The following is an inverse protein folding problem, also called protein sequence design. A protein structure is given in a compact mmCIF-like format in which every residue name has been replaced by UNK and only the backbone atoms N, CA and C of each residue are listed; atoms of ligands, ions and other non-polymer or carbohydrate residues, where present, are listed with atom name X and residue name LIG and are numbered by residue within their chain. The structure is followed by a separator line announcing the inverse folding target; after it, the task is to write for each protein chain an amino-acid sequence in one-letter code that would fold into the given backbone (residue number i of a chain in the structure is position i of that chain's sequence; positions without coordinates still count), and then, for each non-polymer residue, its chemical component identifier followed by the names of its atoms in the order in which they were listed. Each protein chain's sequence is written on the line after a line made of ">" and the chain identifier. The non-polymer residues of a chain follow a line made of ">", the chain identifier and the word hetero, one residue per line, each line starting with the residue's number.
data_IF_377414680627
#
_entry.id   IF_377414680627
#
_cell.length_a   1.000
_cell.length_b   1.000
_cell.length_c   1.000
_cell.angle_alpha   90.00
_cell.angle_beta   90.00
_cell.angle_gamma   90.00
#
_symmetry.space_group_name_H-M   'P 1'
#
loop_
_entity.id
_entity.type
_entity.pdbx_description
1 polymer ?
#
# COMPACT_ATOMS: atom_id res chain seq x y z
N UNK A 1 -52.40 1.49 7.62
CA UNK A 1 -51.56 1.36 9.34
C UNK A 1 -50.21 0.77 8.93
N UNK A 2 -50.31 -0.35 8.04
CA UNK A 2 -49.06 -1.11 8.09
C UNK A 2 -47.83 -0.64 7.04
N UNK A 3 -48.17 0.16 6.16
CA UNK A 3 -47.13 0.91 5.44
C UNK A 3 -46.32 2.30 6.11
N UNK A 4 -46.47 2.79 7.18
CA UNK A 4 -46.19 3.34 8.09
C UNK A 4 -45.65 3.21 8.95
N UNK A 5 -45.55 1.92 9.93
CA UNK A 5 -44.55 0.36 10.46
C UNK A 5 -43.21 0.02 9.40
N UNK A 6 -43.74 -0.10 8.23
CA UNK A 6 -42.89 -0.79 7.10
C UNK A 6 -42.13 0.34 6.99
N UNK A 7 -42.18 1.44 6.80
CA UNK A 7 -41.26 2.60 6.51
C UNK A 7 -40.47 3.09 7.77
N UNK A 8 -40.87 2.95 9.11
CA UNK A 8 -40.17 3.20 10.22
C UNK A 8 -38.83 2.19 10.75
N UNK A 9 -39.62 0.60 10.22
CA UNK A 9 -38.49 -0.56 10.44
C UNK A 9 -37.35 0.14 9.41
N UNK A 10 -37.86 0.39 8.24
CA UNK A 10 -36.65 0.37 6.85
C UNK A 10 -35.94 1.80 7.04
N UNK A 11 -36.45 3.00 8.09
CA UNK A 11 -35.57 4.00 8.36
C UNK A 11 -34.36 4.04 9.34
N UNK A 12 -35.14 3.06 10.68
CA UNK A 12 -34.10 2.03 11.60
C UNK A 12 -32.85 1.44 11.32
N UNK A 13 -33.27 0.64 10.46
CA UNK A 13 -32.24 -0.32 9.70
C UNK A 13 -30.98 0.46 8.83
N UNK A 14 -31.47 1.72 8.21
CA UNK A 14 -30.91 2.40 7.61
C UNK A 14 -29.79 3.15 8.37
N UNK A 15 -30.13 3.76 9.14
CA UNK A 15 -29.58 4.16 10.30
C UNK A 15 -28.38 3.40 11.19
N UNK A 16 -28.91 1.84 11.59
CA UNK A 16 -28.00 1.07 12.16
C UNK A 16 -27.02 0.59 11.22
N UNK A 17 -27.51 0.87 10.01
CA UNK A 17 -26.09 0.06 9.10
C UNK A 17 -25.44 1.88 8.52
N UNK A 18 -25.71 2.43 8.49
CA UNK A 18 -24.73 3.93 8.68
C UNK A 18 -24.11 4.19 9.82
N UNK A 19 -24.34 4.18 11.38
CA UNK A 19 -23.49 4.10 12.09
C UNK A 19 -22.37 2.45 12.34
N UNK A 20 -22.78 1.73 11.59
CA UNK A 20 -21.39 0.43 11.68
C UNK A 20 -20.63 0.87 10.45
N UNK A 21 -21.22 1.53 9.24
CA UNK A 21 -20.36 1.89 8.56
C UNK A 21 -19.24 2.70 8.83
N UNK A 22 -19.98 3.84 9.32
CA UNK A 22 -18.80 5.00 10.04
C UNK A 22 -18.40 4.29 11.13
N UNK A 23 -18.27 3.38 12.06
CA UNK A 23 -17.41 2.82 12.75
C UNK A 23 -16.77 1.55 11.96
N UNK A 24 -16.84 1.12 11.09
CA UNK A 24 -16.00 0.77 10.46
C UNK A 24 -15.03 1.29 9.64
N UNK A 25 -15.54 2.87 8.97
CA UNK A 25 -14.59 3.88 8.95
C UNK A 25 -13.54 4.39 9.13
N UNK A 26 -13.68 4.71 10.83
CA UNK A 26 -13.20 4.82 11.88
C UNK A 26 -11.59 4.07 12.06
N UNK A 27 -12.23 2.63 12.51
CA UNK A 27 -11.30 1.42 12.45
C UNK A 27 -10.04 1.76 10.91
N UNK A 28 -10.93 1.64 9.85
CA UNK A 28 -9.94 1.91 8.68
C UNK A 28 -8.83 2.65 9.04
N UNK A 29 -9.54 4.03 9.55
CA UNK A 29 -8.50 4.75 9.31
C UNK A 29 -7.66 5.12 10.11
N UNK A 30 -7.35 4.28 10.94
CA UNK A 30 -6.63 3.70 12.29
C UNK A 30 -5.91 2.92 11.65
N UNK A 31 -5.86 1.92 10.77
CA UNK A 31 -5.19 1.02 10.59
C UNK A 31 -4.52 1.16 9.31
N UNK A 32 -5.10 2.30 8.19
CA UNK A 32 -4.12 3.30 7.43
C UNK A 32 -3.36 4.05 8.04
N UNK A 33 -3.49 4.83 9.47
CA UNK A 33 -2.60 5.38 9.99
C UNK A 33 -1.29 4.58 10.60
N UNK A 34 -1.66 3.55 11.03
CA UNK A 34 -0.41 2.76 11.58
C UNK A 34 0.05 2.09 10.16
N UNK A 35 -0.10 1.47 9.15
CA UNK A 35 0.29 1.34 7.78
C UNK A 35 1.43 2.24 7.50
N UNK A 36 0.54 3.40 7.65
CA UNK A 36 1.42 4.79 7.27
C UNK A 36 2.97 4.68 8.15
N UNK A 37 2.57 5.17 9.38
CA UNK A 37 3.74 4.74 10.46
C UNK A 37 4.66 3.88 10.16
N UNK A 38 4.62 2.70 9.75
CA UNK A 38 5.29 1.37 9.74
C UNK A 38 5.95 1.82 8.03
N UNK A 39 5.30 1.92 7.16
CA UNK A 39 6.12 2.68 6.21
C UNK A 39 7.19 4.05 6.21
N UNK A 40 6.99 4.18 6.81
CA UNK A 40 7.86 5.80 7.24
C UNK A 40 8.81 4.87 8.32
N UNK A 41 8.94 4.19 9.34
CA UNK A 41 9.54 3.24 10.10
C UNK A 41 10.93 3.03 9.06
N UNK A 42 10.14 1.86 8.13
CA UNK A 42 11.06 1.23 7.86
C UNK A 42 11.41 1.81 6.51
N UNK A 43 11.42 2.58 5.66
CA UNK A 43 11.69 3.36 5.22
C UNK A 43 13.08 4.51 5.66
N UNK A 44 12.88 4.50 6.68
CA UNK A 44 13.87 5.20 7.50
C UNK A 44 15.05 4.41 7.89
N UNK A 45 14.86 3.39 7.73
CA UNK A 45 15.46 2.08 8.28
C UNK A 45 16.51 2.05 7.32
N UNK A 46 15.69 2.08 5.85
CA UNK A 46 16.11 1.33 4.97
C UNK A 46 17.44 2.63 4.23
N UNK A 47 16.67 4.06 4.22
CA UNK A 47 17.71 5.24 4.28
C UNK A 47 19.01 5.20 5.25
N UNK A 48 19.17 4.87 6.49
CA UNK A 48 19.90 4.71 7.13
C UNK A 48 21.01 3.86 6.96
N UNK A 49 20.68 2.57 6.19
CA UNK A 49 21.60 1.35 5.43
C UNK A 49 22.05 1.95 4.73
N UNK A 50 21.21 2.73 3.41
CA UNK A 50 21.73 3.32 2.35
C UNK A 50 22.68 4.50 2.84
N UNK A 51 22.72 5.35 3.76
CA UNK A 51 23.32 6.42 4.22
C UNK A 51 24.78 5.84 4.65
N UNK A 52 25.04 5.20 5.54
CA UNK A 52 26.22 3.99 6.00
C UNK A 52 26.97 3.39 4.93
N UNK A 53 26.44 2.73 4.03
CA UNK A 53 27.07 2.34 2.06
C UNK A 53 27.33 3.30 1.59
N UNK A 54 26.91 4.67 1.69
CA UNK A 54 27.56 5.70 0.79
C UNK A 54 28.91 6.36 2.17
N UNK A 55 28.62 5.82 3.35
CA UNK A 55 29.97 6.76 3.99
C UNK A 55 31.16 5.42 3.83
N UNK A 56 30.20 4.20 3.52
CA UNK A 56 31.78 3.30 4.17
C UNK A 56 32.27 3.42 2.41
N UNK A 57 31.93 3.02 1.11
CA UNK A 57 32.30 3.38 -0.22
C UNK A 57 32.38 4.60 -1.02
N UNK A 58 32.27 5.62 -0.24
CA UNK A 58 32.40 7.20 -0.39
C UNK A 58 31.42 7.71 -1.40
N UNK A 59 31.16 9.43 -1.87
CA UNK A 59 30.24 9.74 -2.14
C UNK A 59 29.82 9.43 -3.68
N UNK A 60 30.49 8.85 -4.51
CA UNK A 60 30.26 7.98 -6.25
C UNK A 60 29.92 6.86 -5.79
N UNK A 61 29.38 6.15 -4.77
CA UNK A 61 29.39 4.73 -4.92
C UNK A 61 28.11 3.88 -5.05
N UNK A 62 27.13 4.99 -4.31
CA UNK A 62 25.64 4.42 -4.11
C UNK A 62 25.12 5.85 -4.32
N UNK A 63 25.32 6.08 -5.51
CA UNK A 63 24.28 7.25 -6.41
C UNK A 63 23.70 7.21 -7.86
N UNK A 64 23.36 8.09 -7.69
CA UNK A 64 22.10 8.27 -9.08
C UNK A 64 22.84 7.92 -10.23
N UNK A 65 24.31 8.62 -10.60
CA UNK A 65 25.43 7.85 -11.53
C UNK A 65 25.53 6.23 -11.64
N UNK A 66 25.33 5.68 -11.22
CA UNK A 66 25.26 3.93 -11.13
C UNK A 66 24.08 3.71 -11.78
N UNK A 67 23.25 4.45 -11.73
CA UNK A 67 21.81 4.07 -12.03
C UNK A 67 22.00 3.38 -13.66
N UNK A 68 21.22 2.45 -14.16
CA UNK A 68 21.60 2.02 -15.81
C UNK A 68 20.95 3.59 -16.44
N UNK A 69 21.45 3.47 -17.41
CA UNK A 69 20.92 4.56 -18.50
C UNK A 69 20.15 3.94 -19.65
N UNK A 70 19.07 4.92 -20.33
CA UNK A 70 18.68 4.58 -21.82
C UNK A 70 19.20 3.23 -23.23
N UNK A 71 20.90 3.82 -22.19
CA UNK A 71 21.90 2.83 -23.38
C UNK A 71 22.23 1.47 -22.65
N UNK A 72 21.44 1.17 -21.43
CA UNK A 72 22.01 -0.33 -20.47
C UNK A 72 21.05 -1.11 -20.88
N UNK A 73 21.41 -2.31 -21.16
CA UNK A 73 20.74 -3.64 -21.50
C UNK A 73 19.39 -3.61 -20.86
N UNK A 74 18.45 -4.08 -21.43
CA UNK A 74 17.06 -3.68 -21.04
C UNK A 74 16.81 -4.71 -19.44
N UNK A 75 15.92 -4.36 -18.54
CA UNK A 75 15.96 -5.36 -16.82
C UNK A 75 14.21 -4.76 -16.92
N UNK A 76 13.68 -6.20 -16.20
CA UNK A 76 12.44 -5.75 -15.85
C UNK A 76 12.24 -6.10 -14.09
N UNK A 77 11.38 -5.14 -13.92
CA UNK A 77 11.03 -4.84 -12.43
C UNK A 77 11.27 -6.69 -11.58
N UNK A 78 11.95 -6.27 -10.24
CA UNK A 78 11.68 -7.77 -9.51
C UNK A 78 10.09 -8.29 -8.74
N UNK A 79 9.84 -7.36 -8.75
CA UNK A 79 8.14 -7.28 -8.17
C UNK A 79 7.40 -6.49 -9.23
N UNK A 80 5.85 -7.29 -9.43
CA UNK A 80 4.78 -6.20 -10.01
C UNK A 80 3.71 -6.18 -9.11
N UNK A 81 2.81 -5.42 -9.27
CA UNK A 81 1.78 -5.65 -8.63
C UNK A 81 0.40 -6.13 -9.70
N UNK A 82 -0.47 -6.88 -8.84
CA UNK A 82 -1.41 -7.56 -9.70
C UNK A 82 -2.86 -7.36 -8.83
N UNK A 83 -4.08 -6.84 -9.35
CA UNK A 83 -4.77 -7.49 -8.96
C UNK A 83 -5.93 -8.24 -9.06
N UNK A 84 -6.09 -8.37 -7.92
CA UNK A 84 -6.89 -9.76 -7.29
C UNK A 84 -8.12 -9.76 -6.64
N UNK A 85 -9.41 -10.47 -7.18
CA UNK A 85 -10.72 -10.36 -6.74
C UNK A 85 -10.97 -11.96 -6.16
N UNK A 86 -10.35 -11.98 -4.28
CA UNK A 86 -10.31 -12.98 -3.52
C UNK A 86 -11.87 -12.55 -2.32
N UNK A 87 -12.89 -13.53 -2.72
CA UNK A 87 -14.25 -13.06 -2.03
C UNK A 87 -14.93 -12.22 -2.39
N UNK A 88 -15.16 -11.58 -3.71
CA UNK A 88 -15.84 -10.39 -4.30
C UNK A 88 -15.22 -9.15 -3.40
N UNK A 89 -13.78 -8.92 -3.14
CA UNK A 89 -13.13 -8.59 -2.84
C UNK A 89 -12.14 -7.74 -3.35
N UNK A 90 -11.93 -6.52 -4.32
CA UNK A 90 -11.00 -5.70 -4.85
C UNK A 90 -9.76 -5.67 -4.27
N UNK A 91 -8.35 -6.54 -4.34
CA UNK A 91 -7.09 -6.70 -3.83
C UNK A 91 -6.18 -6.33 -4.22
N UNK A 92 -5.19 -5.40 -3.99
CA UNK A 92 -3.39 -5.43 -4.78
C UNK A 92 -2.92 -6.70 -3.62
N UNK A 93 -1.56 -7.55 -4.83
CA UNK A 93 -0.91 -8.66 -4.05
C UNK A 93 0.63 -7.85 -4.74
N UNK A 94 1.75 -8.46 -4.10
CA UNK A 94 2.87 -8.15 -5.21
C UNK A 94 2.82 -9.41 -5.32
N UNK A 95 3.53 -9.49 -6.79
CA UNK A 95 3.98 -10.74 -7.12
C UNK A 95 5.12 -10.75 -7.57
N UNK A 96 5.92 -11.85 -7.72
CA UNK A 96 7.15 -11.68 -8.31
C UNK A 96 7.43 -12.12 -10.03
N UNK A 97 8.34 -11.55 -10.22
CA UNK A 97 8.89 -11.85 -12.07
C UNK A 97 9.86 -12.70 -11.82
N UNK A 98 9.27 -13.64 -13.35
CA UNK A 98 10.01 -14.54 -12.91
C UNK A 98 10.98 -14.53 -14.45
N UNK A 99 10.80 -13.43 -14.61
CA UNK A 99 11.90 -12.37 -15.94
C UNK A 99 13.48 -12.49 -15.77
N UNK A 100 14.09 -12.26 -16.33
CA UNK A 100 15.65 -12.09 -16.51
C UNK A 100 15.82 -11.16 -15.21
N UNK A 101 16.02 -11.52 -13.98
CA UNK A 101 16.25 -11.00 -12.63
C UNK A 101 18.00 -10.59 -12.70
N UNK A 102 18.00 -9.06 -13.31
CA UNK A 102 19.27 -8.26 -13.02
C UNK A 102 19.38 -7.71 -11.70
N UNK A 103 20.68 -8.65 -10.49
CA UNK A 103 20.98 -8.00 -9.72
C UNK A 103 21.32 -6.65 -9.30
N UNK A 104 20.57 -5.53 -8.97
CA UNK A 104 20.45 -4.31 -8.82
C UNK A 104 22.13 -3.81 -8.11
N UNK A 105 22.74 -4.67 -7.17
CA UNK A 105 23.63 -4.60 -6.71
C UNK A 105 24.99 -4.20 -7.30
N UNK A 106 24.65 -5.23 -8.40
CA UNK A 106 25.87 -5.08 -9.53
C UNK A 106 26.15 -3.78 -9.66
N UNK A 107 25.26 -3.02 -9.91
CA UNK A 107 25.09 -1.44 -10.54
C UNK A 107 26.23 -0.61 -9.75
N UNK A 108 26.63 -0.92 -8.16
CA UNK A 108 27.03 -0.17 -7.69
C UNK A 108 28.25 -0.94 -6.93
N UNK A 109 28.87 -2.09 -7.94
CA UNK A 109 29.83 -2.42 -8.19
C UNK A 109 30.41 -3.93 -7.17
N UNK A 110 31.58 -4.90 -7.55
CA UNK A 110 31.68 -6.36 -7.33
C UNK A 110 31.73 -6.23 -5.92
N UNK A 111 31.64 -5.28 -5.06
CA UNK A 111 32.14 -5.66 -3.53
C UNK A 111 31.31 -4.66 -3.08
N UNK A 112 29.89 -4.44 -2.57
CA UNK A 112 29.27 -3.78 -1.78
C UNK A 112 29.01 -3.89 -0.23
N UNK A 113 29.03 -3.48 0.55
CA UNK A 113 28.88 -3.37 1.86
C UNK A 113 27.71 -4.19 2.58
N UNK A 114 27.59 -4.62 3.55
CA UNK A 114 26.44 -5.58 3.80
C UNK A 114 25.40 -4.81 4.33
N UNK A 115 25.50 -3.44 4.41
CA UNK A 115 24.54 -2.15 4.92
C UNK A 115 23.73 -2.11 3.05
N UNK A 116 24.48 -2.61 2.57
CA UNK A 116 23.56 -2.36 1.23
C UNK A 116 22.92 -3.34 0.84
N UNK A 117 23.00 -4.59 1.12
CA UNK A 117 22.41 -5.92 1.06
C UNK A 117 20.96 -5.50 1.76
N UNK A 118 21.43 -5.04 3.31
CA UNK A 118 19.97 -4.67 4.42
C UNK A 118 19.43 -3.94 4.19
N UNK A 119 19.64 -2.89 3.03
CA UNK A 119 18.99 -1.50 2.50
C UNK A 119 17.92 -2.27 1.21
N UNK A 120 18.45 -3.26 0.61
CA UNK A 120 17.48 -4.24 -0.76
C UNK A 120 16.53 -4.76 -0.01
N UNK A 121 16.49 -5.36 1.36
CA UNK A 121 16.20 -6.20 1.53
C UNK A 121 14.93 -5.51 2.84
N UNK A 122 15.37 -4.57 2.85
CA UNK A 122 14.45 -3.48 3.43
C UNK A 122 13.61 -3.28 2.75
N UNK A 123 14.01 -2.24 2.07
CA UNK A 123 12.78 -1.99 0.28
C UNK A 123 12.22 -2.32 0.28
N UNK A 124 12.25 -4.11 -0.54
CA UNK A 124 11.36 -4.85 -0.57
C UNK A 124 10.71 -5.58 -0.10
N UNK A 125 10.90 -5.29 1.96
CA UNK A 125 9.66 -5.49 2.41
C UNK A 125 8.72 -4.63 2.68
N UNK A 126 9.20 -3.27 2.32
CA UNK A 126 8.31 -1.89 2.40
C UNK A 126 7.36 -1.94 1.40
N UNK A 127 8.20 -2.61 -0.17
CA UNK A 127 6.83 -2.19 -1.20
C UNK A 127 5.46 -3.43 -0.62
N UNK A 128 5.88 -4.95 0.26
CA UNK A 128 4.60 -5.13 0.73
C UNK A 128 3.90 -4.52 1.44
N UNK A 129 4.59 -3.79 2.61
CA UNK A 129 3.13 -2.95 3.43
C UNK A 129 2.90 -1.92 2.67
N UNK A 130 3.39 -0.97 2.03
CA UNK A 130 2.95 0.13 0.86
C UNK A 130 1.53 -0.54 0.48
N UNK A 131 1.70 -1.94 -0.37
CA UNK A 131 0.61 -2.51 -0.79
C UNK A 131 -0.70 -2.79 -0.05
N UNK A 132 -0.53 -3.04 1.13
CA UNK A 132 -1.05 -3.41 2.48
C UNK A 132 -1.80 -2.16 2.79
N UNK A 133 -1.32 -1.23 3.13
CA UNK A 133 -1.56 0.36 2.85
C UNK A 133 -2.77 0.38 1.86
N UNK A 134 -2.30 -0.04 0.28
CA UNK A 134 -3.02 0.42 -1.01
C UNK A 134 -4.54 -0.17 -0.05
N UNK A 135 -4.13 -1.21 0.21
CA UNK A 135 -5.56 -2.27 0.08
C UNK A 135 -6.33 -1.73 1.14
N UNK A 136 -6.02 -1.14 2.24
CA UNK A 136 -6.60 -0.36 2.92
C UNK A 136 -7.50 0.63 2.77
N UNK A 137 -6.71 1.95 2.01
CA UNK A 137 -6.77 2.77 1.50
C UNK A 137 -8.31 2.15 0.37
N UNK A 138 -8.45 1.24 -0.12
CA UNK A 138 -9.20 1.05 -1.11
C UNK A 138 -10.62 0.51 -0.32
N UNK A 139 -10.59 -0.29 0.75
CA UNK A 139 -11.62 -0.27 1.89
C UNK A 139 -12.46 1.25 2.46
N UNK A 140 -11.38 1.97 2.85
CA UNK A 140 -11.82 3.52 2.66
C UNK A 140 -12.77 3.97 1.41
N UNK A 141 -12.12 3.96 0.47
CA UNK A 141 -13.26 4.73 -0.41
C UNK A 141 -14.34 3.78 -0.95
N UNK A 142 -14.54 2.50 -0.89
CA UNK A 142 -15.35 1.61 -1.02
C UNK A 142 -16.39 1.97 -0.08
N UNK A 143 -16.49 2.02 1.31
CA UNK A 143 -16.96 2.39 2.56
C UNK A 143 -17.91 3.74 2.98
N UNK A 144 -16.60 4.88 2.01
CA UNK A 144 -17.44 6.31 1.87
C UNK A 144 -18.07 5.98 0.81
N UNK A 145 -18.13 5.37 0.04
CA UNK A 145 -18.96 4.98 -1.15
C UNK A 145 -20.54 4.89 -0.77
N UNK A 146 -19.93 4.02 0.01
CA UNK A 146 -21.51 3.32 0.96
C UNK A 146 -22.09 4.07 1.52
N UNK A 147 -21.56 4.95 2.77
CA UNK A 147 -21.53 5.77 3.22
C UNK A 147 -22.84 6.65 2.68
N UNK A 148 -22.19 6.97 1.76
CA UNK A 148 -22.73 8.38 0.80
C UNK A 148 -23.69 7.90 0.03
N UNK A 149 -24.14 6.78 -0.63
CA UNK A 149 -25.38 6.18 -1.09
C UNK A 149 -26.50 5.70 -0.03
N UNK A 150 -26.14 5.40 1.20
CA UNK A 150 -27.50 5.78 2.55
C UNK A 150 -27.69 6.71 2.21
N UNK A 151 -26.88 7.48 3.08
CA UNK A 151 -27.45 8.90 3.15
C UNK A 151 -27.54 9.31 2.48
N UNK A 152 -28.04 9.28 0.63
CA UNK A 152 -29.10 9.73 -0.09
C UNK A 152 -30.01 9.40 0.06
N UNK A 153 -30.55 7.77 0.16
CA UNK A 153 -31.60 6.81 0.49
C UNK A 153 -31.87 7.84 1.50
N UNK A 154 -31.85 7.74 2.46
CA UNK A 154 -32.17 8.48 4.12
C UNK A 154 -32.85 9.45 3.87
N UNK A 155 -32.21 10.44 3.03
CA UNK A 155 -32.28 11.87 2.64
C UNK A 155 -34.00 12.14 1.60
N UNK A 156 -34.01 10.76 1.03
CA UNK A 156 -34.81 10.67 0.16
C UNK A 156 -36.14 10.06 0.54
N UNK A 157 -35.91 9.44 1.90
CA UNK A 157 -37.27 8.92 2.49
C UNK A 157 -37.59 9.71 3.43
N UNK A 158 -36.98 10.39 3.77
CA UNK A 158 -37.44 11.57 5.11
C UNK A 158 -38.23 12.78 3.85
#
# INVERSE_FOLDING_TARGET
>A
MTQKADIDFDLETVCNLLDKLVLQQLHLMEDKMACELNIEKSINNGSIHLAKSRYIMGQSSVSKERLPTESSSEFSASVTCESVEEDNIRQLKVVETDEANVNPLRWFGVLVPQNLYRAKSIFQNTVNFIVECANVQLQIIENIKNIEALKYYKNKVN
#
